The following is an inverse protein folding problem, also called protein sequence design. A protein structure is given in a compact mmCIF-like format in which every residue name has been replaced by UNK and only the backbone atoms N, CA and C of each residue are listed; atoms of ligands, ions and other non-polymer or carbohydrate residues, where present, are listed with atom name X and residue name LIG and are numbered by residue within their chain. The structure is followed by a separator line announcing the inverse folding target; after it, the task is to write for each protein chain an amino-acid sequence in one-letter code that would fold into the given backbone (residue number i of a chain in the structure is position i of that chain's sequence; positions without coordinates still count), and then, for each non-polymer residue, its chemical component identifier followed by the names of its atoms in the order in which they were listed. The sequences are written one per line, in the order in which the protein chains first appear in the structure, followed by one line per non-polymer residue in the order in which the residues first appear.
data_IF_701174023933
#
_entry.id   IF_701174023933
#
_cell.length_a   1.000
_cell.length_b   1.000
_cell.length_c   1.000
_cell.angle_alpha   90.00
_cell.angle_beta   90.00
_cell.angle_gamma   90.00
#
_symmetry.space_group_name_H-M   'P 1'
#
loop_
_entity.id
_entity.type
_entity.pdbx_description
1 polymer ?
#
# COMPACT_ATOMS: atom_id res chain seq x y z
N UNK A 1 -5.43 -31.68 20.02
CA UNK A 1 -5.57 -31.82 18.27
C UNK A 1 -5.76 -30.56 17.71
N UNK A 2 -4.83 -29.66 17.97
CA UNK A 2 -5.24 -27.76 17.48
C UNK A 2 -4.59 -27.12 16.69
N UNK A 3 -3.33 -27.57 16.67
CA UNK A 3 -2.13 -26.74 15.74
C UNK A 3 -2.81 -26.62 14.28
N UNK A 4 -3.25 -27.30 13.70
CA UNK A 4 -3.70 -27.45 12.17
C UNK A 4 -4.99 -25.85 12.08
N UNK A 5 -5.72 -25.82 13.12
CA UNK A 5 -6.77 -24.96 13.29
C UNK A 5 -5.98 -23.48 13.61
N UNK A 6 -4.33 -23.53 14.18
CA UNK A 6 -3.76 -22.15 14.88
C UNK A 6 -3.03 -22.02 13.08
N UNK A 7 -2.54 -22.69 12.93
CA UNK A 7 -1.67 -22.33 11.72
C UNK A 7 -2.71 -21.96 10.01
N UNK A 8 -3.86 -22.75 9.96
CA UNK A 8 -4.67 -21.82 9.34
C UNK A 8 -4.94 -20.56 9.36
N UNK A 9 -5.59 -19.95 10.71
CA UNK A 9 -6.01 -18.91 10.97
C UNK A 9 -4.42 -17.73 10.74
N UNK A 10 -3.31 -18.77 11.17
CA UNK A 10 -2.36 -17.46 10.89
C UNK A 10 -1.99 -17.46 9.34
N UNK A 11 -2.00 -18.29 8.48
CA UNK A 11 -2.06 -18.14 6.98
C UNK A 11 -3.23 -16.96 6.56
N UNK A 12 -4.23 -17.31 6.92
CA UNK A 12 -5.79 -16.47 6.41
C UNK A 12 -4.99 -15.01 7.13
N UNK A 13 -4.43 -14.73 8.10
CA UNK A 13 -4.31 -13.30 8.23
C UNK A 13 -2.96 -12.79 7.76
N UNK A 14 -2.07 -13.88 7.66
CA UNK A 14 -1.32 -13.20 6.33
C UNK A 14 -1.51 -13.38 5.23
N UNK A 15 -2.13 -13.55 4.23
CA UNK A 15 -2.85 -13.93 2.88
C UNK A 15 -3.48 -12.22 3.20
N UNK A 16 -4.66 -11.99 3.98
CA UNK A 16 -5.78 -10.79 4.17
C UNK A 16 -4.73 -9.83 4.27
N UNK A 17 -3.46 -9.95 5.34
CA UNK A 17 -2.45 -8.64 5.48
C UNK A 17 -1.72 -8.55 4.11
N UNK A 18 -1.32 -9.98 3.27
CA UNK A 18 -0.78 -8.74 1.98
C UNK A 18 -1.48 -8.49 1.10
N UNK A 19 -3.13 -9.50 0.71
CA UNK A 19 -4.30 -8.58 0.15
C UNK A 19 -4.19 -7.40 0.04
N UNK A 20 -4.72 -7.03 1.25
CA UNK A 20 -4.62 -5.42 2.23
C UNK A 20 -3.96 -4.70 1.96
N UNK A 21 -2.63 -5.09 1.69
CA UNK A 21 -1.34 -4.12 0.85
C UNK A 21 -1.38 -4.40 -0.31
N UNK A 22 -2.20 -5.28 -1.44
CA UNK A 22 -2.43 -5.56 -2.58
C UNK A 22 -3.62 -4.58 -3.31
N UNK A 23 -4.42 -4.24 -2.19
CA UNK A 23 -6.02 -3.65 -2.45
C UNK A 23 -5.73 -2.30 -2.99
N UNK A 24 -4.59 -1.36 -2.72
CA UNK A 24 -3.81 -0.10 -2.67
C UNK A 24 -3.56 -0.54 -4.19
N UNK A 25 -3.51 -1.40 -5.01
CA UNK A 25 -3.23 -1.56 -6.33
C UNK A 25 -3.76 -2.49 -6.78
N UNK A 26 -5.43 -2.17 -6.92
CA UNK A 26 -6.48 -2.51 -7.98
C UNK A 26 -7.67 -1.53 -7.83
N UNK A 27 -7.18 -0.84 -8.75
CA UNK A 27 -7.69 -0.47 -10.27
C UNK A 27 -6.59 0.20 -11.01
N UNK A 28 -7.60 0.26 -12.25
CA UNK A 28 -6.45 0.77 -13.38
C UNK A 28 -6.38 2.46 -12.97
N UNK A 29 -7.01 3.00 -11.75
CA UNK A 29 -7.24 4.53 -11.04
C UNK A 29 -6.19 4.79 -10.92
N UNK A 30 -5.11 5.75 -11.31
CA UNK A 30 -4.14 6.11 -10.98
C UNK A 30 -4.46 7.38 -9.60
N UNK A 31 -2.87 7.03 -8.52
CA UNK A 31 -3.21 7.84 -7.34
C UNK A 31 -3.64 9.54 -7.59
N UNK A 32 -4.92 9.90 -6.85
CA UNK A 32 -4.96 11.11 -6.61
C UNK A 32 -4.14 12.11 -6.24
N UNK A 33 -4.32 13.44 -6.49
CA UNK A 33 -3.09 14.21 -5.28
C UNK A 33 -3.56 14.56 -3.91
N UNK A 34 -2.13 13.76 -3.13
CA UNK A 34 -1.85 14.10 -1.61
C UNK A 34 -2.32 12.32 -1.13
N UNK A 35 -2.38 11.74 -2.14
CA UNK A 35 -2.28 10.05 -1.69
C UNK A 35 -0.98 9.50 -1.74
N UNK A 36 -0.54 8.76 -1.02
CA UNK A 36 0.69 8.02 -0.90
C UNK A 36 1.14 7.21 -1.75
N UNK A 37 2.00 7.77 -2.62
CA UNK A 37 2.75 6.88 -3.88
C UNK A 37 4.05 6.51 -3.47
N UNK A 38 4.67 5.00 -4.35
CA UNK A 38 5.84 5.12 -4.49
C UNK A 38 6.76 4.99 -5.37
N UNK A 39 6.32 5.65 -6.65
CA UNK A 39 6.73 5.58 -7.70
C UNK A 39 5.70 6.70 -8.75
N UNK A 40 6.28 7.37 -9.64
CA UNK A 40 5.35 8.87 -10.57
C UNK A 40 4.19 7.85 -11.41
N UNK A 41 4.63 6.40 -11.74
CA UNK A 41 3.64 5.65 -12.39
C UNK A 41 2.13 5.21 -11.33
N UNK A 42 2.71 5.65 -10.15
CA UNK A 42 1.25 5.29 -9.06
C UNK A 42 0.08 6.22 -9.29
N UNK A 43 1.00 7.65 -9.60
CA UNK A 43 -0.14 8.96 -9.20
C UNK A 43 -0.62 9.47 -10.80
N UNK A 44 -1.88 9.84 -10.41
CA UNK A 44 -2.41 10.21 -12.20
C UNK A 44 -1.84 11.33 -13.18
N UNK A 45 -2.09 10.97 -14.45
CA UNK A 45 -1.26 11.98 -15.30
C UNK A 45 -1.31 12.89 -14.89
N UNK A 46 -0.10 14.01 -15.49
CA UNK A 46 0.64 15.13 -14.39
C UNK A 46 0.49 15.17 -12.58
N UNK A 47 0.48 14.41 -12.34
CA UNK A 47 0.93 14.08 -10.88
C UNK A 47 1.92 13.65 -10.95
N UNK A 48 3.08 14.02 -10.03
CA UNK A 48 4.67 13.35 -9.53
C UNK A 48 4.40 12.75 -8.06
N UNK A 49 5.29 11.77 -7.59
CA UNK A 49 5.44 11.17 -6.64
C UNK A 49 6.54 11.87 -5.92
N UNK A 50 6.14 12.78 -5.27
CA UNK A 50 7.25 13.50 -4.27
C UNK A 50 7.07 13.56 -2.70
N UNK A 51 8.14 13.55 -2.10
CA UNK A 51 8.20 13.19 -0.24
C UNK A 51 7.51 14.62 -0.27
N UNK A 52 6.64 14.27 0.55
CA UNK A 52 5.49 15.52 1.14
C UNK A 52 5.79 15.80 2.44
N UNK A 53 6.04 14.30 3.63
CA UNK A 53 6.61 14.54 4.81
C UNK A 53 7.70 13.87 5.43
N UNK A 54 8.02 14.23 6.57
CA UNK A 54 9.36 13.30 6.94
C UNK A 54 8.73 12.61 8.64
N UNK A 55 8.18 11.96 8.83
CA UNK A 55 8.25 11.66 10.37
C UNK A 55 8.98 10.27 10.61
N UNK A 56 9.81 10.74 11.76
CA UNK A 56 10.34 9.73 12.44
C UNK A 56 11.61 9.07 11.83
N UNK A 57 11.90 9.80 10.28
CA UNK A 57 12.83 9.46 9.43
C UNK A 57 13.03 8.64 8.31
N UNK A 58 11.60 8.77 8.18
CA UNK A 58 10.97 7.85 7.09
C UNK A 58 10.39 9.24 5.86
N UNK A 59 11.00 8.74 4.46
CA UNK A 59 10.05 10.07 3.54
C UNK A 59 9.25 9.61 3.31
N UNK A 60 7.95 10.39 3.46
CA UNK A 60 6.72 9.83 2.84
C UNK A 60 6.36 10.86 1.58
N UNK A 61 6.09 9.59 0.78
CA UNK A 61 5.99 10.15 -0.77
C UNK A 61 4.55 10.40 -1.43
N UNK A 62 3.82 11.07 -1.78
CA UNK A 62 2.83 11.35 -2.65
C UNK A 62 2.57 12.38 -3.72
N UNK A 63 1.18 11.76 -3.88
CA UNK A 63 1.26 12.09 -5.69
C UNK A 63 0.74 14.47 -5.64
N UNK A 64 1.54 15.00 -5.68
CA UNK A 64 1.57 16.27 -6.70
C UNK A 64 1.84 16.58 -8.16
#
# INVERSE_FOLDING_TARGET
MMKNLTVVFMVVLVVVATIAHLTTVVDGACLPAGSKCTSDADCCANLTCRVRFFILGEPILACQ
#
